data_IF_598619501472
#
_entry.id   IF_598619501472
#
_cell.length_a   1.000
_cell.length_b   1.000
_cell.length_c   1.000
_cell.angle_alpha   90.00
_cell.angle_beta   90.00
_cell.angle_gamma   90.00
#
_symmetry.space_group_name_H-M   'P 1'
#
loop_
_entity.id
_entity.type
_entity.pdbx_description
1 polymer ?
#
# COMPACT_ATOMS: atom_id res chain seq x y z
N UNK A 1 10.43 12.46 -17.44
CA UNK A 1 9.96 12.10 -16.22
C UNK A 1 11.04 12.96 -14.65
N UNK A 2 10.10 13.26 -14.01
CA UNK A 2 11.04 13.50 -12.96
C UNK A 2 10.30 12.96 -11.35
N UNK A 3 10.33 12.96 -11.01
CA UNK A 3 9.75 12.47 -9.31
C UNK A 3 10.51 13.32 -8.09
N UNK A 4 9.18 13.65 -7.18
CA UNK A 4 9.82 14.39 -5.91
C UNK A 4 8.86 14.10 -4.80
N UNK A 5 9.66 14.00 -3.71
CA UNK A 5 8.83 13.35 -2.51
C UNK A 5 9.20 14.48 -1.58
N UNK A 6 7.81 14.49 -0.59
CA UNK A 6 7.99 15.45 0.72
C UNK A 6 7.27 14.78 1.89
N UNK A 7 7.52 15.11 3.23
CA UNK A 7 7.12 14.59 4.30
C UNK A 7 6.78 15.87 5.01
N UNK A 8 5.39 16.36 5.53
CA UNK A 8 5.41 17.23 6.55
C UNK A 8 4.89 16.62 7.92
N UNK A 9 5.32 17.00 9.00
CA UNK A 9 4.82 16.46 10.86
C UNK A 9 3.95 17.64 11.23
N UNK A 10 3.67 18.82 10.37
CA UNK A 10 2.91 19.95 10.86
C UNK A 10 1.86 19.03 11.61
N UNK A 11 0.88 19.52 13.04
CA UNK A 11 -0.20 19.05 13.13
C UNK A 11 -1.63 19.88 12.75
N UNK A 12 -1.40 20.88 11.80
CA UNK A 12 -2.42 21.18 11.07
C UNK A 12 -2.28 20.67 9.61
N UNK A 13 -3.57 19.74 9.26
CA UNK A 13 -3.44 19.43 7.71
C UNK A 13 -3.26 20.46 6.90
N UNK A 14 -3.81 21.43 6.73
CA UNK A 14 -3.91 22.61 5.60
C UNK A 14 -2.00 23.07 6.04
N UNK A 15 -1.34 22.93 7.22
CA UNK A 15 0.01 23.66 6.99
C UNK A 15 0.72 22.54 6.14
N UNK A 16 0.51 21.42 6.81
CA UNK A 16 1.00 20.03 6.32
C UNK A 16 0.95 19.91 4.92
N UNK A 17 -0.36 20.25 3.85
CA UNK A 17 -0.39 19.87 2.64
C UNK A 17 0.55 21.03 1.96
N UNK A 18 0.27 22.07 2.17
CA UNK A 18 0.81 23.14 1.74
C UNK A 18 2.58 23.13 2.18
N UNK A 19 3.41 22.87 2.71
CA UNK A 19 4.53 22.56 3.17
C UNK A 19 5.04 21.25 2.08
N UNK A 20 4.02 19.93 1.76
CA UNK A 20 4.71 19.34 0.85
C UNK A 20 4.46 19.57 -0.35
N UNK A 21 3.32 20.31 -0.50
CA UNK A 21 3.02 20.65 -2.37
C UNK A 21 4.12 21.78 -2.75
N UNK A 22 4.43 22.74 -1.33
CA UNK A 22 5.76 23.90 -1.71
C UNK A 22 7.11 23.00 -2.10
N UNK A 23 7.01 21.94 -1.19
CA UNK A 23 8.38 21.18 -1.32
C UNK A 23 8.86 20.21 -2.53
N UNK A 24 7.56 19.97 -3.00
CA UNK A 24 7.47 19.00 -4.02
C UNK A 24 7.62 19.94 -5.16
N UNK A 25 6.64 20.82 -5.66
CA UNK A 25 6.94 22.22 -6.46
C UNK A 25 8.18 22.75 -6.79
N UNK A 26 8.84 22.98 -5.63
CA UNK A 26 10.29 23.50 -5.83
C UNK A 26 11.31 22.08 -6.54
N UNK A 27 11.68 21.08 -6.45
CA UNK A 27 11.41 20.01 -7.37
C UNK A 27 11.37 19.64 -8.51
N UNK A 28 10.11 20.06 -8.66
CA UNK A 28 9.54 20.01 -10.09
C UNK A 28 9.31 21.26 -10.82
N UNK A 29 9.88 21.45 -12.18
CA UNK A 29 9.97 22.44 -13.24
C UNK A 29 8.65 22.41 -14.19
N UNK A 30 7.86 21.28 -14.14
CA UNK A 30 6.60 21.47 -14.30
C UNK A 30 5.24 21.21 -14.40
N UNK A 31 4.85 20.42 -15.04
CA UNK A 31 2.86 20.17 -14.32
C UNK A 31 3.18 19.20 -13.92
N UNK A 32 2.44 18.67 -12.21
CA UNK A 32 2.28 17.72 -12.22
C UNK A 32 1.29 16.47 -12.07
N UNK A 33 1.11 15.49 -13.12
CA UNK A 33 0.54 14.60 -14.01
C UNK A 33 -0.08 13.49 -12.73
N UNK A 34 0.85 13.12 -11.67
CA UNK A 34 0.15 12.38 -10.90
C UNK A 34 0.92 12.45 -10.09
N UNK A 35 0.15 12.07 -8.14
CA UNK A 35 0.51 12.69 -7.22
C UNK A 35 0.20 11.55 -5.78
N UNK A 36 1.28 10.63 -5.74
CA UNK A 36 0.56 9.84 -4.49
C UNK A 36 0.46 10.40 -2.93
N UNK A 37 -0.15 10.08 -2.48
CA UNK A 37 -0.63 10.85 -1.17
C UNK A 37 -0.17 9.73 0.04
N UNK A 38 0.21 9.47 0.99
CA UNK A 38 0.14 8.66 1.90
C UNK A 38 -0.32 9.98 3.70
N UNK A 39 -1.31 9.67 4.40
CA UNK A 39 -1.45 10.63 5.42
C UNK A 39 -1.84 9.68 6.60
N UNK A 40 -1.16 10.16 7.80
CA UNK A 40 -1.06 9.33 9.55
C UNK A 40 -2.75 9.45 9.51
N UNK A 41 -3.01 8.11 10.22
CA UNK A 41 -3.64 7.67 11.45
C UNK A 41 -4.45 9.31 11.95
N UNK A 42 -3.57 10.02 12.65
CA UNK A 42 -3.48 11.36 13.27
C UNK A 42 -4.87 12.08 12.51
N UNK A 43 -5.36 12.18 11.40
CA UNK A 43 -5.63 13.20 10.40
C UNK A 43 -6.74 12.53 10.95
N UNK A 44 -7.65 11.26 10.87
CA UNK A 44 -8.23 10.15 10.93
C UNK A 44 -9.95 11.55 10.60
N UNK A 45 -9.75 12.19 11.95
CA UNK A 45 -10.79 13.66 11.75
C UNK A 45 -11.40 14.28 10.77
N UNK A 46 -9.69 14.56 10.08
CA UNK A 46 -10.30 15.67 8.93
C UNK A 46 -9.69 15.12 7.21
N UNK A 47 -9.86 13.64 7.29
CA UNK A 47 -9.40 13.35 5.92
C UNK A 47 -10.45 13.44 4.90
N UNK A 48 -12.21 14.36 4.98
CA UNK A 48 -12.42 15.10 4.07
C UNK A 48 -12.34 16.22 3.78
N UNK A 49 -11.55 16.76 4.24
CA UNK A 49 -10.70 17.57 4.24
C UNK A 49 -9.76 17.84 3.09
N UNK A 50 -8.42 16.52 3.22
CA UNK A 50 -7.64 16.15 2.15
C UNK A 50 -7.50 16.45 0.83
N UNK A 51 -8.46 15.86 0.52
CA UNK A 51 -8.74 16.10 -0.98
C UNK A 51 -8.91 17.50 -1.83
N UNK A 52 -9.92 17.48 -1.35
CA UNK A 52 -10.03 19.51 -1.48
C UNK A 52 -9.00 20.57 -1.05
N UNK A 53 -7.86 20.51 0.18
CA UNK A 53 -7.16 21.39 0.33
C UNK A 53 -5.44 20.39 -0.80
N UNK A 54 -5.53 19.10 -1.64
CA UNK A 54 -5.16 19.05 -2.15
C UNK A 54 -4.97 19.95 -3.83
N UNK A 55 -6.20 19.63 -3.82
CA UNK A 55 -6.63 19.79 -5.62
C UNK A 55 -6.57 21.06 -5.63
N UNK A 56 -6.93 21.96 -4.63
CA UNK A 56 -6.68 23.50 -4.45
C UNK A 56 -5.32 24.22 -5.50
N UNK A 57 -4.25 23.18 -4.59
CA UNK A 57 -2.52 23.49 -5.17
C UNK A 57 -1.97 22.33 -6.19
N UNK A 58 -3.19 21.51 -6.92
CA UNK A 58 -2.60 20.55 -7.64
C UNK A 58 -4.11 19.90 -7.93
N UNK A 59 -4.36 21.31 -8.95
CA UNK A 59 -6.01 21.06 -9.78
C UNK A 59 -5.56 20.07 -10.82
N UNK A 60 -4.06 19.81 -11.83
CA UNK A 60 -4.46 19.03 -13.13
C UNK A 60 -3.76 17.55 -12.22
N UNK A 61 -3.54 17.18 -11.42
CA UNK A 61 -3.06 15.75 -10.86
C UNK A 61 -3.92 14.69 -10.72
N UNK A 62 -3.62 13.99 -11.18
CA UNK A 62 -4.35 12.54 -10.49
C UNK A 62 -3.94 11.87 -9.14
N UNK A 63 -4.57 12.29 -8.04
CA UNK A 63 -4.38 11.71 -7.02
C UNK A 63 -4.59 10.39 -6.63
N UNK A 64 -3.57 9.63 -6.21
CA UNK A 64 -4.33 8.60 -5.46
C UNK A 64 -3.46 8.37 -4.22
N UNK A 65 -3.68 7.83 -3.17
CA UNK A 65 -3.33 7.37 -1.72
C UNK A 65 -4.12 6.50 -0.84
N UNK A 66 -3.60 6.63 0.40
CA UNK A 66 -4.25 6.00 1.54
C UNK A 66 -3.73 6.84 2.92
N UNK A 67 -4.39 6.32 4.18
CA UNK A 67 -4.62 6.28 5.09
C UNK A 67 -3.20 5.04 5.81
N UNK A 68 -2.43 6.01 6.62
CA UNK A 68 -1.04 5.24 6.90
C UNK A 68 -0.83 5.33 8.29
N UNK A 69 -0.50 3.92 9.60
CA UNK A 69 0.09 4.02 10.63
C UNK A 69 1.33 4.19 10.91
N UNK A 70 2.00 4.71 10.15
CA UNK A 70 3.23 4.97 9.74
C UNK A 70 3.12 5.31 8.26
N UNK A 71 3.82 6.87 8.08
CA UNK A 71 4.28 7.21 6.61
C UNK A 71 5.81 7.29 6.71
N UNK A 72 6.11 7.35 5.30
CA UNK A 72 7.45 7.74 5.03
C UNK A 72 7.37 8.61 3.95
N UNK A 73 8.46 9.25 4.03
CA UNK A 73 8.63 10.23 2.66
C UNK A 73 10.02 10.72 2.76
N UNK A 74 10.84 12.07 2.50
CA UNK A 74 11.72 12.68 1.82
C UNK A 74 11.64 14.05 3.18
N UNK A 75 12.30 14.50 3.95
CA UNK A 75 12.95 15.29 4.69
C UNK A 75 13.93 16.10 4.56
N UNK A 76 14.14 17.40 3.50
CA UNK A 76 15.04 17.93 3.67
C UNK A 76 16.64 16.79 2.63
N UNK A 77 16.04 15.87 1.67
CA UNK A 77 16.92 15.16 0.52
C UNK A 77 17.34 13.55 1.45
N UNK A 78 16.35 13.33 2.78
CA UNK A 78 16.90 12.36 3.37
C UNK A 78 15.36 11.57 3.54
N UNK A 79 15.63 10.42 4.13
CA UNK A 79 14.31 9.28 3.97
C UNK A 79 14.05 9.83 5.65
N UNK A 80 12.98 9.86 6.01
CA UNK A 80 11.93 9.74 7.08
C UNK A 80 11.09 9.10 7.29
N UNK A 81 10.74 8.56 8.61
CA UNK A 81 9.55 7.51 8.96
C UNK A 81 9.13 8.40 10.08
N UNK A 82 7.57 8.26 10.18
CA UNK A 82 7.05 8.67 11.18
C UNK A 82 5.89 7.95 11.77
N UNK A 83 6.18 7.29 12.58
CA UNK A 83 5.39 6.25 12.96
C UNK A 83 3.62 6.68 13.85
N UNK A 84 4.85 7.78 14.62
CA UNK A 84 3.24 8.29 15.68
C UNK A 84 3.69 9.86 15.29
N UNK A 85 1.75 10.16 15.25
CA UNK A 85 1.25 11.39 15.19
C UNK A 85 1.80 11.96 13.75
N UNK A 86 0.54 12.99 13.52
CA UNK A 86 0.44 13.93 12.47
C UNK A 86 1.79 13.74 11.77
N UNK A 87 1.19 13.20 10.33
CA UNK A 87 2.22 13.50 9.25
C UNK A 87 1.54 13.16 8.05
N UNK A 88 2.35 13.38 7.06
CA UNK A 88 1.58 13.84 5.63
C UNK A 88 3.00 13.64 4.51
N UNK A 89 2.91 12.18 3.54
CA UNK A 89 3.45 12.64 2.97
C UNK A 89 2.97 12.58 1.33
N UNK A 90 3.55 13.01 0.64
CA UNK A 90 3.56 13.61 -0.77
C UNK A 90 4.35 13.34 -1.86
N UNK A 91 4.12 12.07 -2.78
CA UNK A 91 5.12 12.23 -3.91
C UNK A 91 4.34 11.97 -5.43
N UNK A 92 5.08 13.16 -5.88
CA UNK A 92 4.85 13.48 -7.26
C UNK A 92 5.73 13.61 -8.55
N UNK A 93 4.90 13.53 -9.48
CA UNK A 93 5.65 13.24 -10.49
C UNK A 93 5.10 14.25 -12.25
N UNK A 94 6.54 14.75 -12.88
CA UNK A 94 6.00 14.92 -14.56
C UNK A 94 6.15 13.77 -15.11
N UNK A 95 4.92 13.29 -15.80
CA UNK A 95 5.28 12.44 -16.79
C UNK A 95 4.82 12.69 -18.22
N UNK A 96 5.64 13.38 -18.70
CA UNK A 96 5.31 13.00 -20.02
C UNK A 96 4.95 12.09 -20.70
N UNK A 97 4.49 11.20 -21.60
CA UNK A 97 4.19 10.36 -22.17
C UNK A 97 3.22 9.29 -21.81
N UNK A 98 2.78 9.49 -20.71
CA UNK A 98 2.69 8.00 -19.99
C UNK A 98 0.61 8.99 -19.72
N UNK A 99 0.03 7.52 -19.95
CA UNK A 99 -0.83 7.54 -19.65
C UNK A 99 -1.72 6.97 -18.22
N UNK A 100 -1.93 7.72 -17.80
CA UNK A 100 -2.54 7.87 -16.21
C UNK A 100 -3.90 7.90 -15.99
N UNK A 101 -4.63 5.95 -15.66
CA UNK A 101 -6.03 6.13 -15.49
C UNK A 101 -6.09 5.46 -13.87
N UNK A 102 -6.90 6.63 -13.04
CA UNK A 102 -7.31 6.30 -11.72
C UNK A 102 -8.61 5.41 -11.21
N UNK A 103 -8.43 4.73 -10.81
CA UNK A 103 -10.06 4.35 -10.51
C UNK A 103 -10.12 3.66 -8.78
N UNK A 104 -11.55 3.71 -8.42
CA UNK A 104 -12.12 3.39 -7.00
C UNK A 104 -13.33 2.44 -7.50
N UNK A 105 -12.85 1.02 -6.68
CA UNK A 105 -13.68 -0.30 -6.92
C UNK A 105 -13.69 -0.78 -5.51
N UNK A 106 -15.84 -1.17 -5.64
CA UNK A 106 -15.98 -2.13 -4.43
C UNK A 106 -15.94 -3.59 -4.84
N UNK A 107 -15.99 -4.35 -3.70
CA UNK A 107 -16.61 -6.16 -4.02
C UNK A 107 -17.88 -6.29 -5.20
N UNK A 108 -18.86 -4.81 -4.88
CA UNK A 108 -19.91 -4.93 -5.79
C UNK A 108 -19.82 -4.83 -7.08
N UNK A 109 -18.16 -3.91 -7.30
CA UNK A 109 -18.46 -3.67 -9.04
C UNK A 109 -17.23 -4.90 -9.32
N UNK A 110 -16.56 -5.69 -8.60
CA UNK A 110 -15.97 -6.79 -9.28
C UNK A 110 -16.57 -7.72 -10.36
N UNK A 111 -16.49 -8.13 -11.58
CA UNK A 111 -16.88 -9.54 -12.46
C UNK A 111 -16.78 -10.30 -11.39
N UNK A 112 -17.31 -11.34 -11.77
CA UNK A 112 -17.67 -12.71 -11.51
C UNK A 112 -15.80 -13.38 -11.82
N UNK A 113 -15.86 -14.42 -10.59
CA UNK A 113 -14.13 -15.29 -11.27
C UNK A 113 -14.64 -15.90 -12.71
N UNK A 114 -15.51 -16.63 -12.87
CA UNK A 114 -15.85 -17.27 -14.13
C UNK A 114 -16.22 -16.04 -15.08
N UNK A 115 -15.98 -14.78 -15.05
CA UNK A 115 -16.25 -14.08 -16.14
C UNK A 115 -15.05 -13.93 -17.52
N UNK A 116 -14.85 -13.46 -18.46
CA UNK A 116 -14.17 -13.12 -19.57
C UNK A 116 -13.23 -12.37 -18.83
N UNK A 117 -11.69 -12.24 -19.38
CA UNK A 117 -10.96 -11.34 -19.35
C UNK A 117 -11.56 -9.90 -19.74
N UNK A 118 -12.24 -9.73 -20.53
CA UNK A 118 -12.56 -8.32 -21.27
C UNK A 118 -13.64 -7.61 -19.85
N UNK A 119 -13.81 -8.24 -19.39
CA UNK A 119 -14.85 -7.79 -18.39
C UNK A 119 -14.01 -7.54 -16.95
N UNK A 120 -12.59 -7.79 -16.89
CA UNK A 120 -11.69 -6.93 -16.23
C UNK A 120 -11.37 -5.77 -16.83
N UNK A 121 -10.87 -5.63 -18.06
CA UNK A 121 -10.64 -4.74 -19.07
C UNK A 121 -11.43 -3.92 -18.97
N UNK A 122 -12.77 -3.94 -19.24
CA UNK A 122 -13.75 -2.60 -19.37
C UNK A 122 -14.14 -2.09 -17.91
N UNK A 123 -13.51 -2.64 -16.41
CA UNK A 123 -13.85 -2.57 -15.16
C UNK A 123 -12.53 -1.33 -15.14
N UNK A 124 -11.17 -1.89 -15.17
CA UNK A 124 -10.27 -0.70 -15.21
C UNK A 124 -9.94 -0.08 -16.39
N UNK A 125 -10.80 -0.09 -17.41
CA UNK A 125 -10.92 0.40 -18.68
C UNK A 125 -9.31 1.05 -19.16
N UNK A 126 -8.55 0.32 -18.95
CA UNK A 126 -6.85 0.32 -19.98
C UNK A 126 -7.13 -1.38 -20.64
N UNK A 127 -6.29 -1.06 -21.82
CA UNK A 127 -6.37 -2.25 -22.92
C UNK A 127 -4.81 -2.78 -23.03
N UNK A 128 -5.06 -4.39 -22.15
CA UNK A 128 -3.62 -5.03 -22.31
C UNK A 128 -2.60 -4.74 -23.04
N UNK A 129 -3.07 -4.26 -24.23
CA UNK A 129 -1.80 -4.48 -25.18
C UNK A 129 -0.94 -2.91 -24.67
N UNK A 130 -1.33 -2.00 -24.28
CA UNK A 130 -0.75 -1.04 -23.73
C UNK A 130 0.35 -0.87 -22.66
N UNK A 131 0.63 -2.60 -22.08
CA UNK A 131 1.03 -2.92 -21.19
C UNK A 131 1.32 -2.42 -19.63
N UNK A 132 0.04 -2.13 -18.89
CA UNK A 132 -0.02 -1.22 -18.07
C UNK A 132 0.65 -1.81 -16.72
N UNK A 133 1.51 -1.04 -16.29
CA UNK A 133 1.60 -0.91 -14.70
C UNK A 133 0.55 -0.11 -13.51
N UNK A 134 0.59 -1.55 -12.23
CA UNK A 134 -0.47 -1.16 -11.56
C UNK A 134 0.15 -0.46 -10.19
N UNK A 135 -0.42 0.46 -9.26
CA UNK A 135 -0.38 0.53 -8.08
C UNK A 135 -1.51 0.55 -7.56
N UNK A 136 -1.58 -0.04 -6.62
CA UNK A 136 -3.02 -0.62 -5.73
C UNK A 136 -2.59 -0.05 -4.34
N UNK A 137 -4.36 0.24 -3.50
CA UNK A 137 -4.28 0.59 -2.15
C UNK A 137 -5.46 0.33 -1.89
N UNK A 138 -5.57 -0.74 -0.94
CA UNK A 138 -6.85 -1.60 -0.27
C UNK A 138 -7.11 -1.26 0.97
N UNK A 139 -8.36 -1.33 1.32
CA UNK A 139 -9.07 -1.27 2.80
C UNK A 139 -9.16 -2.14 3.10
N UNK A 140 -8.53 -2.43 4.61
CA UNK A 140 -7.65 -4.12 5.21
C UNK A 140 -9.07 -4.61 5.31
N UNK A 141 -10.20 -4.10 5.65
CA UNK A 141 -11.01 -4.90 5.91
C UNK A 141 -12.20 -4.94 4.81
N UNK A 142 -12.05 -4.57 3.52
CA UNK A 142 -13.13 -5.05 2.08
C UNK A 142 -12.66 -6.21 1.51
N UNK A 143 -13.88 -6.70 0.90
CA UNK A 143 -13.26 -8.02 0.66
C UNK A 143 -12.98 -7.66 -0.75
N UNK A 144 -12.87 -8.51 -1.91
CA UNK A 144 -12.33 -8.26 -3.31
C UNK A 144 -11.05 -8.29 -3.69
N UNK A 145 -10.29 -7.73 -2.71
CA UNK A 145 -8.97 -7.62 -3.09
C UNK A 145 -7.86 -8.77 -3.85
N UNK A 146 -8.44 -10.01 -3.31
CA UNK A 146 -7.75 -11.92 -3.85
C UNK A 146 -8.86 -11.41 -5.08
N UNK A 147 -9.94 -11.15 -5.04
CA UNK A 147 -10.74 -11.60 -6.51
C UNK A 147 -10.20 -10.68 -7.77
N UNK A 148 -9.98 -9.17 -7.40
CA UNK A 148 -9.14 -8.46 -8.13
C UNK A 148 -7.71 -8.59 -8.38
N UNK A 149 -6.97 -9.45 -7.62
CA UNK A 149 -5.51 -9.35 -8.22
C UNK A 149 -5.67 -10.54 -8.93
N UNK A 150 -6.65 -11.81 -8.53
CA UNK A 150 -6.47 -12.75 -9.80
C UNK A 150 -7.37 -12.35 -11.19
N UNK A 151 -8.41 -11.42 -11.08
CA UNK A 151 -8.22 -10.69 -12.31
C UNK A 151 -7.73 -10.12 -12.79
N UNK A 152 -6.57 -9.06 -12.61
CA UNK A 152 -6.09 -8.26 -13.25
C UNK A 152 -4.72 -9.47 -13.31
N UNK A 153 -4.51 -10.62 -12.98
CA UNK A 153 -3.99 -11.61 -13.28
C UNK A 153 -4.00 -12.16 -14.25
N UNK A 154 -5.39 -12.65 -14.53
CA UNK A 154 -5.97 -13.09 -15.90
C UNK A 154 -6.00 -12.16 -16.94
N UNK A 155 -6.28 -10.83 -16.77
CA UNK A 155 -6.16 -9.85 -17.91
C UNK A 155 -4.82 -9.31 -18.00
N UNK A 156 -4.10 -9.69 -16.87
CA UNK A 156 -3.20 -8.59 -17.53
C UNK A 156 -1.46 -9.66 -16.89
N UNK A 157 -1.34 -10.56 -17.32
CA UNK A 157 -0.79 -11.21 -17.21
C UNK A 157 0.89 -11.22 -16.77
N UNK A 158 1.24 -9.81 -17.97
CA UNK A 158 2.61 -9.40 -17.93
C UNK A 158 2.67 -8.41 -17.26
N UNK A 159 1.51 -7.73 -16.51
CA UNK A 159 1.09 -6.62 -15.99
C UNK A 159 2.06 -6.29 -14.39
N UNK A 160 2.99 -5.88 -14.15
CA UNK A 160 3.84 -5.02 -12.82
C UNK A 160 2.24 -5.10 -11.97
N UNK A 161 2.18 -5.09 -10.69
CA UNK A 161 1.21 -4.95 -9.47
C UNK A 161 2.11 -4.83 -8.56
N UNK A 162 1.92 -3.49 -7.76
CA UNK A 162 2.60 -3.27 -6.57
C UNK A 162 1.13 -2.43 -5.72
N UNK A 163 1.49 -2.39 -4.35
CA UNK A 163 0.46 -1.83 -3.83
C UNK A 163 1.07 -2.12 -1.93
N UNK A 164 -0.59 -1.77 -1.55
CA UNK A 164 -0.44 -1.53 0.41
C UNK A 164 -1.59 -1.55 0.71
N UNK A 165 -1.75 -2.14 2.03
CA UNK A 165 -3.02 -1.82 2.81
C UNK A 165 -3.00 -0.50 3.48
N UNK A 166 -4.02 0.30 3.47
CA UNK A 166 -4.27 1.37 4.26
C UNK A 166 -3.96 1.23 5.54
N UNK A 167 -3.27 2.15 6.57
CA UNK A 167 -2.96 2.35 7.75
C UNK A 167 -4.78 2.26 8.45
N UNK A 168 -5.25 2.03 9.51
CA UNK A 168 -6.46 2.05 10.43
C UNK A 168 -5.90 2.90 11.85
N UNK A 169 -6.45 3.74 12.33
CA UNK A 169 -6.67 3.44 14.15
C UNK A 169 -7.15 2.67 14.74
N UNK A 170 -6.93 2.17 15.97
CA UNK A 170 -7.21 1.01 16.37
C UNK A 170 -8.63 1.08 16.84
N UNK A 171 -9.17 2.10 16.74
CA UNK A 171 -10.83 2.46 17.07
C UNK A 171 -11.49 2.28 15.72
N UNK A 172 -11.13 3.21 14.93
CA UNK A 172 -11.76 3.49 13.65
C UNK A 172 -12.26 2.73 12.67
N UNK A 173 -13.40 2.43 12.29
CA UNK A 173 -13.64 1.38 11.31
C UNK A 173 -13.14 1.73 9.87
N UNK A 174 -12.82 2.77 9.62
CA UNK A 174 -12.89 3.51 8.31
C UNK A 174 -11.18 3.46 8.01
N UNK A 175 -10.75 3.29 7.05
CA UNK A 175 -9.49 3.51 6.69
C UNK A 175 -9.74 4.98 5.63
N UNK A 176 -8.80 5.62 5.20
CA UNK A 176 -8.88 6.91 4.58
C UNK A 176 -8.01 5.96 2.99
N UNK A 177 -9.19 6.41 1.79
CA UNK A 177 -8.98 5.91 0.39
C UNK A 177 -8.72 7.11 -0.42
N UNK A 178 -7.92 7.57 -1.01
CA UNK A 178 -7.95 8.31 -1.86
C UNK A 178 -7.73 8.70 -3.22
N UNK A 179 -9.34 9.44 -4.19
CA UNK A 179 -8.64 8.95 -5.50
C UNK A 179 -9.07 9.92 -6.86
N UNK A 180 -8.54 10.55 -7.69
CA UNK A 180 -9.32 11.28 -8.39
C UNK A 180 -9.53 12.35 -7.51
N UNK A 181 -10.56 12.98 -7.41
CA UNK A 181 -11.00 14.00 -6.73
C UNK A 181 -11.56 13.29 -5.39
N UNK A 182 -11.65 12.13 -4.58
CA UNK A 182 -12.60 12.01 -3.29
C UNK A 182 -11.81 11.17 -2.98
N UNK A 183 -12.57 11.19 -1.40
CA UNK A 183 -12.05 10.18 -0.54
C UNK A 183 -12.97 9.07 -0.88
N UNK A 184 -12.82 7.71 0.12
CA UNK A 184 -13.41 6.43 -0.15
C UNK A 184 -13.13 6.00 1.35
N UNK A 185 -14.12 4.90 2.28
CA UNK A 185 -13.86 4.82 3.06
C UNK A 185 -14.23 3.11 2.74
N UNK A 186 -13.84 2.14 1.44
CA UNK A 186 -13.89 0.74 1.21
C UNK A 186 -13.51 0.82 0.01
N UNK A 187 -12.97 -0.01 -0.29
CA UNK A 187 -12.92 -0.79 -1.43
C UNK A 187 -11.26 -1.07 -1.84
N UNK A 188 -10.75 -0.36 -2.94
CA UNK A 188 -9.67 -0.28 -3.79
C UNK A 188 -9.61 0.67 -4.53
N UNK A 189 -8.63 1.47 -4.15
CA UNK A 189 -7.96 2.50 -5.00
C UNK A 189 -6.65 2.11 -5.98
N UNK A 190 -6.79 2.35 -7.54
CA UNK A 190 -5.51 2.55 -8.31
C UNK A 190 -5.35 3.01 -9.32
N UNK A 191 -3.98 3.11 -9.36
CA UNK A 191 -3.66 3.50 -10.71
C UNK A 191 -3.09 3.02 -12.02
N UNK A 192 -3.68 2.54 -13.43
CA UNK A 192 -2.49 1.94 -13.72
C UNK A 192 -2.11 3.20 -14.66
N UNK A 193 -0.67 2.76 -15.11
CA UNK A 193 0.51 3.52 -15.67
C UNK A 193 0.78 2.85 -17.09
N UNK A 194 0.67 3.00 -18.31
CA UNK A 194 0.96 2.98 -19.41
C UNK A 194 1.58 3.75 -20.46
N UNK A 195 2.28 3.45 -21.64
CA UNK A 195 3.01 4.89 -22.43
C UNK A 195 4.52 4.66 -22.20
N UNK A 196 5.09 5.71 -22.01
CA UNK A 196 6.16 5.96 -21.78
C UNK A 196 6.97 5.98 -19.81
N UNK A 197 6.31 4.94 -19.45
CA UNK A 197 6.96 4.46 -18.27
C UNK A 197 7.17 2.76 -17.79
N UNK A 198 8.09 2.38 -17.24
CA UNK A 198 8.31 1.28 -16.81
C UNK A 198 8.29 1.18 -15.37
N UNK A 199 7.42 0.15 -14.86
CA UNK A 199 7.19 -0.10 -13.46
C UNK A 199 7.48 -1.63 -13.34
N UNK A 200 9.16 -1.65 -12.54
CA UNK A 200 9.42 -2.81 -12.14
C UNK A 200 9.33 -2.89 -10.55
N UNK A 201 8.91 -3.92 -10.06
CA UNK A 201 9.05 -4.52 -8.52
C UNK A 201 9.87 -5.00 -8.17
N UNK A 202 10.27 -4.16 -6.90
CA UNK A 202 11.92 -5.14 -5.97
C UNK A 202 11.14 -5.27 -4.72
N UNK A 203 11.98 -6.63 -4.23
CA UNK A 203 11.34 -7.04 -2.98
C UNK A 203 12.31 -6.68 -2.34
N UNK A 204 13.00 -5.62 -1.56
CA UNK A 204 13.80 -5.66 -0.31
C UNK A 204 13.02 -6.76 0.85
N UNK A 205 13.87 -7.97 1.26
CA UNK A 205 13.35 -8.68 2.15
C UNK A 205 13.88 -8.03 3.67
N UNK A 206 12.83 -7.06 3.91
CA UNK A 206 13.42 -6.55 5.65
C UNK A 206 13.45 -7.58 6.81
N UNK A 207 12.60 -8.83 6.26
CA UNK A 207 13.64 -10.06 7.11
C UNK A 207 13.93 -11.07 6.34
N UNK A 208 15.16 -12.22 6.40
CA UNK A 208 14.83 -13.45 5.97
C UNK A 208 14.31 -14.27 7.74
N UNK A 209 13.78 -14.78 7.52
CA UNK A 209 13.58 -15.76 8.15
C UNK A 209 14.43 -16.72 8.75
N UNK A 210 14.31 -16.39 10.08
CA UNK A 210 15.33 -17.44 10.87
C UNK A 210 14.90 -19.19 11.64
N UNK A 211 15.52 -20.11 11.28
CA UNK A 211 14.85 -21.48 11.86
C UNK A 211 13.60 -21.83 10.88
N UNK A 212 13.05 -22.80 11.76
CA UNK A 212 11.89 -23.96 10.89
C UNK A 212 10.64 -23.06 11.19
N UNK A 213 9.64 -23.31 10.50
CA UNK A 213 7.90 -22.93 10.18
C UNK A 213 8.16 -23.58 11.82
N UNK A 214 6.79 -22.76 12.81
CA UNK A 214 6.55 -23.31 14.01
C UNK A 214 4.74 -23.33 13.54
N UNK A 215 3.77 -24.17 14.18
CA UNK A 215 2.55 -23.58 14.35
C UNK A 215 2.25 -23.44 15.47
N UNK A 216 1.08 -22.62 16.09
CA UNK A 216 1.02 -21.90 17.17
C UNK A 216 -0.49 -23.29 17.38
N UNK A 217 0.41 -24.10 18.69
CA UNK A 217 -0.42 -25.00 19.41
C UNK A 217 -1.13 -24.58 20.53
N UNK A 218 -0.98 -23.86 21.36
CA UNK A 218 -1.96 -23.32 22.16
C UNK A 218 -1.45 -21.59 22.45
N UNK A 219 -2.90 -20.81 22.74
CA UNK A 219 -2.52 -19.33 23.10
C UNK A 219 -3.19 -18.77 23.56
N UNK A 220 -3.32 -17.94 23.97
CA UNK A 220 -4.37 -17.32 25.47
C UNK A 220 -4.60 -15.91 24.42
N UNK A 221 -5.68 -15.42 23.94
CA UNK A 221 -6.02 -14.52 22.82
C UNK A 221 -4.56 -13.64 22.19
N UNK A 222 -4.24 -13.02 22.37
CA UNK A 222 -3.06 -12.48 21.89
C UNK A 222 -1.62 -12.80 21.98
N UNK A 223 -1.50 -13.59 22.86
CA UNK A 223 -0.19 -14.87 23.56
C UNK A 223 0.13 -15.63 23.11
N UNK A 224 0.99 -16.15 22.47
CA UNK A 224 1.34 -17.50 21.79
C UNK A 224 1.84 -18.14 23.17
N UNK A 225 1.26 -19.37 23.54
CA UNK A 225 1.76 -19.88 25.00
C UNK A 225 2.72 -20.84 24.44
N UNK A 226 2.41 -21.87 23.18
CA UNK A 226 3.01 -23.10 22.62
C UNK A 226 2.77 -23.08 21.46
N UNK A 227 4.20 -23.79 20.58
CA UNK A 227 4.62 -23.82 19.48
C UNK A 227 4.93 -25.32 19.07
N UNK A 228 4.50 -25.71 17.87
CA UNK A 228 5.12 -27.07 17.14
C UNK A 228 5.76 -26.95 15.93
N UNK A 229 6.74 -27.77 15.22
CA UNK A 229 6.99 -27.81 14.53
C UNK A 229 6.50 -28.03 13.18
N UNK A 230 6.35 -26.98 12.45
CA UNK A 230 4.67 -27.09 11.11
C UNK A 230 5.89 -28.29 9.70
N UNK A 231 5.89 -29.47 10.35
CA UNK A 231 6.55 -30.57 9.44
C UNK A 231 5.42 -31.20 8.57
N UNK A 232 5.25 -31.10 7.35
CA UNK A 232 4.40 -32.02 6.27
C UNK A 232 5.15 -33.23 6.44
N UNK A 233 5.26 -33.87 7.72
CA UNK A 233 6.02 -34.99 7.44
C UNK A 233 4.73 -35.90 7.80
N UNK A 234 4.34 -36.83 6.77
CA UNK A 234 3.14 -38.05 6.89
C UNK A 234 3.65 -38.92 7.98
N UNK A 235 4.08 -38.77 9.16
CA UNK A 235 4.60 -39.80 10.01
C UNK A 235 4.30 -39.27 11.30
N UNK A 236 2.78 -39.33 11.48
CA UNK A 236 2.22 -39.06 12.40
C UNK A 236 2.76 -39.06 14.21
N UNK A 237 4.52 -39.16 14.03
CA UNK A 237 4.86 -38.97 15.96
C UNK A 237 4.32 -37.62 15.98
N UNK A 238 3.49 -37.30 16.92
CA UNK A 238 3.38 -36.01 18.06
C UNK A 238 4.74 -35.72 17.94
N UNK A 239 4.93 -34.16 17.65
CA UNK A 239 6.20 -33.52 18.16
C UNK A 239 5.94 -32.96 19.31
N UNK A 240 6.94 -32.62 20.44
CA UNK A 240 6.98 -31.96 21.61
C UNK A 240 6.29 -30.27 21.59
N UNK A 241 5.63 -29.85 22.01
CA UNK A 241 5.35 -28.56 22.07
C UNK A 241 6.16 -27.74 22.96
N UNK A 242 6.45 -26.43 22.50
CA UNK A 242 7.38 -25.94 23.34
C UNK A 242 6.61 -24.48 23.28
N UNK A 243 7.40 -23.62 24.08
CA UNK A 243 7.25 -22.21 24.92
C UNK A 243 8.14 -21.28 23.22
N UNK A 244 7.88 -20.11 23.01
CA UNK A 244 8.50 -19.33 22.20
C UNK A 244 9.49 -18.71 22.78
N UNK A 245 10.04 -18.96 23.98
CA UNK A 245 10.56 -18.26 24.41
C UNK A 245 11.99 -19.35 24.08
N UNK A 246 11.41 -21.12 24.74
CA UNK A 246 12.20 -22.21 24.49
C UNK A 246 12.93 -22.55 23.04
N UNK A 247 12.01 -21.83 22.05
CA UNK A 247 12.44 -22.54 20.57
C UNK A 247 13.43 -21.30 20.40
N UNK A 248 13.32 -20.01 20.68
CA UNK A 248 14.32 -18.50 20.52
C UNK A 248 15.92 -19.33 21.07
N UNK A 249 15.71 -19.55 22.03
CA UNK A 249 17.02 -19.86 22.91
C UNK A 249 17.50 -20.85 21.99
N UNK A 250 16.96 -21.99 21.65
CA UNK A 250 17.81 -22.90 21.37
C UNK A 250 17.90 -22.66 19.34
N UNK A 251 17.55 -21.95 18.86
CA UNK A 251 17.38 -21.40 17.62
C UNK A 251 18.75 -20.25 17.69
N UNK A 252 18.72 -19.34 18.59
CA UNK A 252 20.31 -18.39 18.52
C UNK A 252 21.15 -19.27 19.18
N UNK A 253 21.02 -20.56 20.24
CA UNK A 253 22.23 -21.40 19.98
C UNK A 253 22.71 -22.05 19.06
N UNK A 254 21.86 -22.13 18.09
CA UNK A 254 22.12 -22.93 16.85
C UNK A 254 22.76 -22.14 15.35
N UNK A 255 22.53 -20.86 15.72
CA UNK A 255 22.63 -19.89 14.43
C UNK A 255 24.20 -19.85 14.52
N UNK A 256 24.99 -19.64 13.55
CA UNK A 256 26.13 -19.31 13.05
C UNK A 256 26.25 -17.62 12.95
N UNK A 257 27.20 -16.69 13.50
CA UNK A 257 27.60 -15.48 13.27
C UNK A 257 27.77 -14.96 11.89
N UNK A 258 27.67 -15.86 10.59
CA UNK A 258 27.20 -15.77 9.24
C UNK A 258 25.99 -15.40 8.62
#
# INVERSE_FOLDING_TARGET
>A
MKWASAISTSVSLETAVREVVEQVKEQLDRRIDLAFVFVSVAFASEYERLMPLLQTHLPTAQIVGCSGSGVIGMENDFPSEIETGPALSLTAADLPGVNINSFHLTAADLPDLDSSPQAWVDLVGVDPSEQPGFVLMADPFSSGTNELLQGLDFAYPEATKVGGLAGIESFSKYSGLFCGQRRYREGIVGVALSGEIVLEAIVAQGCRPIGELYRISEGDRNIMIKLELDELTDTGLAQSSQTPLEILQTLFQEMSEE
#
